data_IF_700790393452
#
_entry.id   IF_700790393452
#
_cell.length_a   1.000
_cell.length_b   1.000
_cell.length_c   1.000
_cell.angle_alpha   90.00
_cell.angle_beta   90.00
_cell.angle_gamma   90.00
#
_symmetry.space_group_name_H-M   'P 1'
#
loop_
_entity.id
_entity.type
_entity.pdbx_description
1 polymer ?
#
# COMPACT_ATOMS: atom_id res chain seq x y z
N UNK A 1 5.15 -13.80 -7.39
CA UNK A 1 5.07 -12.68 -7.82
C UNK A 1 3.66 -12.59 -8.64
N UNK A 2 2.83 -12.27 -7.30
CA UNK A 2 1.39 -11.84 -7.93
C UNK A 2 1.28 -10.98 -8.65
N UNK A 3 0.65 -10.84 -9.59
CA UNK A 3 0.14 -10.18 -10.83
C UNK A 3 -0.99 -9.01 -10.39
N UNK A 4 -0.60 -8.02 -9.26
CA UNK A 4 -2.04 -7.05 -9.01
C UNK A 4 -1.89 -6.25 -9.98
N UNK A 5 -1.62 -5.64 -10.97
CA UNK A 5 -2.05 -4.91 -12.15
C UNK A 5 -3.32 -5.74 -12.95
N UNK A 6 -3.57 -7.16 -12.55
CA UNK A 6 -4.66 -7.10 -13.69
C UNK A 6 -5.60 -8.34 -12.52
N UNK A 7 -5.46 -8.09 -11.46
CA UNK A 7 -6.80 -8.34 -10.51
C UNK A 7 -7.48 -7.08 -9.87
N UNK A 8 -6.89 -5.64 -9.91
CA UNK A 8 -7.08 -4.83 -9.26
C UNK A 8 -7.86 -3.87 -10.51
N UNK A 9 -8.63 -3.28 -10.42
CA UNK A 9 -9.56 -2.17 -11.25
C UNK A 9 -9.00 -1.45 -10.19
N UNK A 10 -8.04 -0.43 -10.26
CA UNK A 10 -7.36 0.89 -9.88
C UNK A 10 -8.56 2.16 -9.84
N UNK A 11 -9.44 2.08 -11.00
CA UNK A 11 -10.40 3.42 -10.50
C UNK A 11 -11.45 2.90 -9.90
N UNK A 12 -12.48 1.76 -10.05
CA UNK A 12 -13.33 1.31 -9.44
C UNK A 12 -12.97 1.12 -7.17
N UNK A 13 -11.67 0.75 -7.12
CA UNK A 13 -10.86 0.76 -5.90
C UNK A 13 -10.34 2.01 -5.13
N UNK A 14 -9.88 3.02 -6.20
CA UNK A 14 -10.26 4.48 -6.00
C UNK A 14 -11.18 5.22 -5.25
N UNK A 15 -12.34 4.64 -6.18
CA UNK A 15 -13.71 5.17 -6.03
C UNK A 15 -14.57 4.82 -4.81
N UNK A 16 -13.94 3.79 -4.75
CA UNK A 16 -14.71 3.18 -3.52
C UNK A 16 -14.31 3.45 -2.23
N UNK A 17 -12.83 3.81 -1.89
CA UNK A 17 -12.03 4.16 -0.69
C UNK A 17 -11.85 5.24 -0.26
N UNK A 18 -11.49 6.51 -1.82
CA UNK A 18 -10.70 7.84 -1.67
C UNK A 18 -12.11 8.50 -1.27
N UNK A 19 -12.10 9.52 -0.33
CA UNK A 19 -12.99 10.82 -0.39
C UNK A 19 -13.45 11.56 -1.18
N UNK A 20 -13.07 11.57 -2.63
CA UNK A 20 -12.91 12.30 -4.12
C UNK A 20 -13.87 11.32 -4.95
N UNK A 21 -14.49 9.81 -4.11
CA UNK A 21 -15.47 9.05 -4.70
C UNK A 21 -16.37 9.10 -3.75
N UNK A 22 -16.61 7.88 -3.50
CA UNK A 22 -18.11 7.13 -2.34
C UNK A 22 -17.16 6.81 -0.41
N UNK A 23 -15.84 7.09 -0.79
CA UNK A 23 -15.50 6.95 0.44
C UNK A 23 -14.89 7.87 1.32
N UNK A 24 -13.74 7.46 2.50
CA UNK A 24 -13.76 8.56 3.42
C UNK A 24 -12.53 8.93 3.36
N UNK A 25 -11.51 8.34 2.66
CA UNK A 25 -9.94 8.76 3.27
C UNK A 25 -9.17 9.11 2.06
N UNK A 26 -8.02 9.89 2.12
CA UNK A 26 -7.29 10.81 1.45
C UNK A 26 -6.25 9.81 0.93
N UNK A 27 -5.56 8.94 1.47
CA UNK A 27 -4.77 7.80 0.76
C UNK A 27 -5.59 6.55 0.56
N UNK A 28 -4.97 6.06 -0.63
CA UNK A 28 -5.49 4.74 -0.99
C UNK A 28 -4.31 3.90 -1.81
N UNK A 29 -3.80 2.96 -1.30
CA UNK A 29 -2.85 2.47 -1.90
C UNK A 29 -3.04 0.71 -1.77
N UNK A 30 -2.18 -0.05 -2.40
CA UNK A 30 -1.36 -1.37 -2.50
C UNK A 30 -0.71 -1.48 -1.56
N UNK A 31 -0.45 -2.41 -0.61
CA UNK A 31 0.51 -3.50 0.33
C UNK A 31 0.87 -4.34 0.15
N UNK A 32 1.29 -5.22 -0.45
CA UNK A 32 2.58 -6.54 -0.93
C UNK A 32 3.40 -7.18 0.07
N UNK A 33 3.07 -7.75 0.75
CA UNK A 33 3.89 -8.98 1.60
C UNK A 33 4.27 -10.25 1.80
N UNK A 34 5.13 -10.74 2.59
CA UNK A 34 5.24 -11.94 2.93
C UNK A 34 4.18 -12.70 3.57
N UNK A 35 3.56 -12.39 4.60
CA UNK A 35 2.64 -12.31 5.95
C UNK A 35 1.61 -12.38 5.22
N UNK A 36 0.32 -13.08 6.06
CA UNK A 36 -1.29 -12.75 6.16
C UNK A 36 -1.84 -11.43 6.22
N UNK A 37 -2.59 -10.94 5.69
CA UNK A 37 -3.23 -9.31 6.20
C UNK A 37 -4.33 -9.92 7.46
N UNK A 38 -4.65 -8.75 8.59
CA UNK A 38 -5.96 -9.12 8.73
C UNK A 38 -6.56 -7.61 8.18
N UNK A 39 -7.94 -7.87 8.74
CA UNK A 39 -8.72 -6.69 8.33
C UNK A 39 -8.91 -5.56 9.62
N UNK A 40 -8.93 -4.02 9.36
CA UNK A 40 -8.16 -3.11 10.52
C UNK A 40 -7.21 -2.72 10.56
N UNK A 41 -7.08 -1.77 11.56
CA UNK A 41 -5.59 -1.31 12.20
C UNK A 41 -4.90 -2.32 11.75
N UNK A 42 -3.77 -1.80 11.54
CA UNK A 42 -2.52 -2.39 11.34
C UNK A 42 -1.17 -1.74 12.12
N UNK A 43 -0.24 -1.77 12.84
CA UNK A 43 0.90 -1.11 13.57
C UNK A 43 2.39 -1.54 13.26
N UNK A 44 2.17 -2.33 11.69
CA UNK A 44 3.50 -2.71 11.26
C UNK A 44 4.24 -1.46 11.16
N UNK A 45 5.80 -1.20 10.45
CA UNK A 45 6.26 -0.20 10.31
C UNK A 45 7.41 -0.55 9.36
N UNK A 46 7.36 0.02 8.25
CA UNK A 46 7.80 -0.12 6.85
C UNK A 46 9.77 0.01 7.60
N UNK A 47 10.53 -0.58 6.80
CA UNK A 47 11.95 0.05 6.95
C UNK A 47 12.45 0.76 5.55
N UNK A 48 13.47 1.27 5.24
CA UNK A 48 14.60 1.74 4.30
C UNK A 48 15.10 0.65 3.72
N UNK A 49 15.52 0.72 2.49
CA UNK A 49 16.25 -0.27 1.48
C UNK A 49 17.40 0.06 0.81
N UNK A 50 18.24 -0.29 0.74
CA UNK A 50 19.24 0.30 -0.11
C UNK A 50 19.84 -0.91 -0.45
N UNK A 51 20.20 -1.06 -2.15
CA UNK A 51 20.02 -1.82 -3.13
C UNK A 51 20.01 -3.25 -2.86
N UNK A 52 18.73 -3.51 -2.42
CA UNK A 52 18.25 -4.87 -1.92
C UNK A 52 18.12 -5.21 -0.51
N UNK A 53 19.05 -4.16 0.15
CA UNK A 53 19.12 -4.89 1.50
C UNK A 53 18.12 -3.71 2.26
N UNK A 54 17.47 -4.48 3.55
CA UNK A 54 16.85 -3.78 4.20
C UNK A 54 17.63 -3.23 5.42
N UNK A 55 17.52 -2.16 5.73
CA UNK A 55 18.71 -0.96 6.80
C UNK A 55 17.27 -1.20 8.16
N UNK A 56 18.32 -0.46 9.37
CA UNK A 56 18.15 -0.41 10.54
C UNK A 56 17.21 0.72 11.13
N UNK A 57 17.14 1.92 9.70
CA UNK A 57 16.03 2.84 9.40
C UNK A 57 14.84 2.27 8.73
N UNK A 58 14.23 3.41 10.16
CA UNK A 58 12.27 2.76 10.42
C UNK A 58 11.92 4.13 9.31
N UNK A 59 10.75 3.51 8.71
CA UNK A 59 9.87 4.69 7.99
C UNK A 59 8.83 5.34 9.14
N UNK A 60 7.94 6.41 8.89
CA UNK A 60 6.94 6.89 9.65
C UNK A 60 5.62 6.02 9.34
N UNK A 61 5.50 4.82 8.90
CA UNK A 61 4.70 4.10 8.77
C UNK A 61 4.80 3.05 7.75
N UNK A 62 3.69 2.28 7.03
CA UNK A 62 3.76 1.41 5.77
C UNK A 62 3.74 1.63 4.26
N UNK A 63 4.74 1.14 4.26
CA UNK A 63 4.59 1.59 2.34
C UNK A 63 3.79 1.21 1.60
N UNK A 64 3.09 1.46 0.63
CA UNK A 64 2.33 0.75 -0.31
C UNK A 64 2.35 1.70 -1.42
N UNK A 65 2.09 0.69 -2.34
CA UNK A 65 1.28 1.66 -3.54
C UNK A 65 0.53 1.98 -4.14
N UNK A 66 0.32 3.68 -4.59
CA UNK A 66 -0.49 4.56 -4.71
C UNK A 66 -1.64 3.68 -5.82
N UNK A 67 -2.92 3.51 -5.32
CA UNK A 67 -4.05 2.87 -6.40
C UNK A 67 -3.76 3.27 -7.75
N UNK A 68 -3.60 4.74 -8.03
CA UNK A 68 -3.43 5.16 -9.04
C UNK A 68 -2.19 4.75 -9.95
N UNK A 69 -1.22 4.29 -9.51
CA UNK A 69 0.82 4.29 -10.08
C UNK A 69 0.53 2.49 -10.07
N UNK A 70 -0.46 1.72 -9.89
CA UNK A 70 -0.33 0.27 -9.99
C UNK A 70 0.68 -0.23 -11.30
N UNK A 71 0.68 0.67 -12.53
CA UNK A 71 2.11 0.41 -13.28
C UNK A 71 3.31 -0.13 -12.17
N UNK A 72 3.87 0.57 -11.02
CA UNK A 72 4.56 0.66 -10.60
C UNK A 72 4.80 -0.98 -9.39
N UNK A 73 3.96 -1.50 -9.12
CA UNK A 73 3.50 -2.66 -8.43
C UNK A 73 4.35 -3.38 -8.18
N UNK A 74 4.70 -4.06 -9.58
CA UNK A 74 5.79 -5.35 -10.00
C UNK A 74 6.99 -5.12 -9.18
N UNK A 75 7.18 -3.61 -8.11
CA UNK A 75 8.01 -3.62 -7.76
C UNK A 75 8.63 -3.94 -6.63
N UNK A 76 7.39 -4.54 -5.95
CA UNK A 76 7.13 -4.99 -4.41
C UNK A 76 7.19 -6.31 -4.10
N UNK A 77 7.83 -7.36 -3.12
CA UNK A 77 7.90 -8.36 -3.06
C UNK A 77 6.91 -9.03 -1.90
N UNK A 78 6.56 -9.84 -2.21
CA UNK A 78 5.44 -11.13 -1.80
C UNK A 78 4.46 -11.77 -2.23
N UNK A 79 4.14 -12.46 -1.22
CA UNK A 79 2.23 -13.40 -1.88
C UNK A 79 1.48 -13.15 -0.95
N UNK A 80 1.12 -11.96 -0.50
CA UNK A 80 0.07 -11.28 0.08
C UNK A 80 -0.40 -10.12 -0.53
N UNK A 81 -1.38 -9.71 -0.89
CA UNK A 81 -1.69 -8.20 -0.98
C UNK A 81 -3.20 -7.59 -0.31
N UNK A 82 -3.14 -6.48 -0.07
CA UNK A 82 -4.43 -6.22 0.84
C UNK A 82 -4.26 -4.40 0.36
N UNK A 83 -5.49 -3.86 0.19
CA UNK A 83 -5.87 -2.70 0.43
C UNK A 83 -5.60 -1.92 1.26
N UNK A 84 -4.34 -0.74 1.42
CA UNK A 84 -4.68 0.36 2.99
C UNK A 84 -4.95 1.36 2.58
N UNK A 85 -5.34 2.03 3.26
CA UNK A 85 -6.17 3.51 3.93
C UNK A 85 -5.62 4.10 5.02
N UNK A 86 -5.69 5.36 4.66
CA UNK A 86 -5.05 6.37 5.85
C UNK A 86 -5.49 7.52 5.21
N UNK A 87 -5.57 8.55 6.84
CA UNK A 87 -5.46 9.96 6.20
C UNK A 87 -3.84 11.00 6.30
N UNK A 88 -3.17 10.21 6.61
CA UNK A 88 -2.17 10.85 7.04
C UNK A 88 -0.83 10.18 6.27
N UNK A 89 -0.29 10.69 4.86
CA UNK A 89 0.37 9.73 4.49
C UNK A 89 1.39 10.91 3.85
N UNK A 90 3.14 10.52 3.45
CA UNK A 90 4.09 10.88 2.72
C UNK A 90 4.25 10.29 1.57
N UNK A 91 5.00 10.92 0.18
CA UNK A 91 5.95 9.56 -1.02
C UNK A 91 6.90 9.45 -0.11
N UNK A 92 7.14 8.19 -0.70
CA UNK A 92 8.44 7.36 -0.71
C UNK A 92 9.33 8.01 -1.58
N UNK A 93 10.34 6.88 -1.22
CA UNK A 93 11.43 7.21 -2.70
C UNK A 93 11.08 6.45 -3.64
N UNK A 94 10.41 5.61 -3.82
CA UNK A 94 9.92 4.86 -5.38
C UNK A 94 8.97 5.39 -6.09
N UNK A 95 8.67 5.43 -7.38
CA UNK A 95 7.71 6.55 -7.88
C UNK A 95 6.55 5.73 -7.59
N UNK A 96 4.92 6.41 -7.61
CA UNK A 96 3.80 5.74 -6.64
C UNK A 96 3.92 5.56 -5.44
N UNK A 97 5.14 5.23 -4.69
CA UNK A 97 5.44 5.13 -3.14
C UNK A 97 4.65 5.88 -2.62
N UNK A 98 3.54 5.55 -1.23
CA UNK A 98 3.05 6.13 -0.17
C UNK A 98 3.46 5.24 1.35
N UNK A 99 3.79 6.42 1.80
CA UNK A 99 3.96 5.97 3.57
C UNK A 99 3.15 6.32 4.64
N UNK A 100 1.92 5.41 4.81
CA UNK A 100 0.79 5.77 5.01
C UNK A 100 0.79 5.43 6.80
N UNK A 101 1.26 6.58 7.53
CA UNK A 101 0.54 6.93 8.95
C UNK A 101 0.17 6.30 9.72
N UNK A 102 -1.06 6.38 9.69
CA UNK A 102 -2.40 5.92 9.92
C UNK A 102 -2.99 4.31 8.92
N UNK A 103 -2.15 3.33 8.78
CA UNK A 103 -2.96 2.18 8.05
C UNK A 103 -3.83 1.57 8.38
N UNK A 104 -5.15 1.76 7.79
CA UNK A 104 -6.29 0.47 7.93
C UNK A 104 -6.37 -0.28 6.58
N UNK A 105 -5.98 -1.19 7.17
CA UNK A 105 -6.25 -2.32 5.79
C UNK A 105 -8.26 -2.57 6.04
N UNK A 106 -8.57 -2.40 4.73
CA UNK A 106 -9.70 -2.44 4.13
C UNK A 106 -10.55 -3.46 3.36
N UNK A 107 -9.40 -4.03 2.76
CA UNK A 107 -9.87 -4.97 2.21
C UNK A 107 -8.22 -6.29 1.13
N UNK A 108 -8.60 -7.29 1.81
CA UNK A 108 -7.40 -8.79 1.12
C UNK A 108 -7.96 -9.13 -0.50
N UNK A 109 -6.35 -9.06 -0.75
CA UNK A 109 -6.97 -9.41 -2.58
C UNK A 109 -6.23 -10.93 -2.27
N UNK A 110 -5.53 -11.21 -2.04
CA UNK A 110 -5.07 -12.76 -1.89
C UNK A 110 -3.95 -13.03 -0.64
#
# INVERSE_FOLDING_TARGET
>A
MLKVNKMINAEEIYNKYHWSGDGDWNFVAVRIQDVPFGLGEIDHISHVWVDGNETDEELAGICGINVKDLQYAGDYYGDYAAIICGDCAMGGEDMGELIIEDPVVVEILA
#
